data_IF_768566142071
#
_entry.id   IF_768566142071
#
_cell.length_a   1.000
_cell.length_b   1.000
_cell.length_c   1.000
_cell.angle_alpha   90.00
_cell.angle_beta   90.00
_cell.angle_gamma   90.00
#
_symmetry.space_group_name_H-M   'P 1'
#
loop_
_entity.id
_entity.type
_entity.pdbx_description
1 polymer ?
#
# COMPACT_ATOMS: atom_id res chain seq x y z
N UNK A 1 19.12 0.00 9.53
CA UNK A 1 20.00 0.58 10.82
C UNK A 1 20.80 1.48 10.65
N UNK A 2 20.41 2.22 11.16
CA UNK A 2 20.82 3.71 10.63
C UNK A 2 22.03 3.94 12.09
N UNK A 3 22.65 3.22 12.62
CA UNK A 3 23.14 3.63 13.96
C UNK A 3 24.79 4.16 13.28
N UNK A 4 25.27 4.09 11.88
CA UNK A 4 26.37 4.74 10.91
C UNK A 4 25.36 5.77 10.16
N UNK A 5 25.06 7.07 10.62
CA UNK A 5 24.41 7.80 9.60
C UNK A 5 24.87 7.74 7.95
N UNK A 6 26.30 7.92 7.66
CA UNK A 6 27.07 7.54 6.62
C UNK A 6 26.88 6.54 5.71
N UNK A 7 26.22 5.28 6.83
CA UNK A 7 26.29 4.13 6.09
C UNK A 7 25.07 3.03 6.31
N UNK A 8 23.94 3.59 5.42
CA UNK A 8 22.79 2.87 6.00
C UNK A 8 22.74 1.83 5.68
N UNK A 9 22.19 0.49 6.72
CA UNK A 9 21.81 -1.08 6.46
C UNK A 9 20.24 -1.12 6.43
N UNK A 10 19.94 -1.90 5.10
CA UNK A 10 18.56 -2.29 5.09
C UNK A 10 19.41 -3.36 6.19
N UNK A 11 17.67 -3.78 7.53
CA UNK A 11 17.46 -4.72 8.22
C UNK A 11 16.55 -5.65 7.64
N UNK A 12 15.78 -5.64 6.77
CA UNK A 12 14.47 -6.40 5.91
C UNK A 12 13.71 -5.45 4.95
N UNK A 13 13.26 -6.58 4.63
CA UNK A 13 12.61 -6.09 3.17
C UNK A 13 10.98 -6.27 3.37
N UNK A 14 9.60 -5.28 3.29
CA UNK A 14 8.47 -5.87 3.40
C UNK A 14 8.09 -7.12 2.41
N UNK A 15 7.51 -8.17 3.10
CA UNK A 15 7.19 -9.07 1.41
C UNK A 15 6.22 -8.68 0.76
N UNK A 16 7.00 -9.12 -0.21
CA UNK A 16 6.07 -9.10 -1.94
C UNK A 16 4.58 -9.53 -2.21
N UNK A 17 3.69 -9.42 -2.06
CA UNK A 17 2.56 -9.69 -2.57
C UNK A 17 2.48 -11.68 -3.23
N UNK A 18 1.88 -12.75 -2.62
CA UNK A 18 2.47 -13.87 -3.73
C UNK A 18 0.71 -14.49 -4.19
N UNK A 19 -0.22 -13.71 -3.51
CA UNK A 19 -1.59 -14.17 -3.24
C UNK A 19 -2.40 -14.36 -5.20
N UNK A 20 -1.92 -13.39 -5.92
CA UNK A 20 -2.10 -13.63 -7.47
C UNK A 20 -1.02 -13.42 -7.94
N UNK A 21 -0.68 -13.84 -9.49
CA UNK A 21 0.17 -13.42 -10.60
C UNK A 21 -0.35 -11.55 -10.75
N UNK A 22 -0.20 -10.66 -9.91
CA UNK A 22 -0.08 -9.34 -10.46
C UNK A 22 0.55 -8.98 -11.64
N UNK A 23 1.68 -9.27 -11.56
CA UNK A 23 2.59 -9.10 -13.20
C UNK A 23 2.30 -9.30 -14.56
N UNK A 24 1.25 -10.14 -14.06
CA UNK A 24 0.64 -10.13 -15.79
C UNK A 24 -0.86 -9.59 -16.14
N UNK A 25 -1.75 -8.49 -14.60
CA UNK A 25 -2.43 -7.87 -15.01
C UNK A 25 -2.34 -6.87 -15.16
N UNK A 26 -0.66 -6.60 -14.94
CA UNK A 26 -0.97 -4.69 -14.90
C UNK A 26 0.57 -4.30 -14.23
N UNK A 27 0.77 -3.03 -13.65
CA UNK A 27 1.77 -2.25 -13.16
C UNK A 27 1.29 -3.02 -11.76
N UNK A 28 2.49 -3.46 -11.29
CA UNK A 28 2.39 -4.34 -9.64
C UNK A 28 3.84 -3.53 -9.24
N UNK A 29 3.56 -3.14 -7.65
CA UNK A 29 4.63 -3.23 -7.09
C UNK A 29 4.02 -2.03 -5.83
N UNK A 30 5.25 -1.65 -4.62
CA UNK A 30 4.66 -0.52 -3.77
C UNK A 30 4.67 0.65 -4.43
N UNK A 31 3.55 1.52 -4.02
CA UNK A 31 3.54 2.48 -4.95
C UNK A 31 3.44 4.28 -3.91
N UNK A 32 2.95 3.98 -2.71
CA UNK A 32 2.83 5.33 -1.55
C UNK A 32 2.77 4.36 -0.35
N UNK A 33 2.72 4.79 0.91
CA UNK A 33 2.76 4.54 1.68
C UNK A 33 1.78 5.56 2.77
N UNK A 34 0.89 5.29 4.10
CA UNK A 34 0.54 6.24 5.02
C UNK A 34 1.82 6.85 5.78
N UNK A 35 1.85 8.04 5.73
CA UNK A 35 3.04 8.79 6.24
C UNK A 35 2.07 9.13 7.89
N UNK A 36 3.13 8.53 8.96
CA UNK A 36 3.06 9.41 10.85
C UNK A 36 2.91 10.85 10.56
N UNK A 37 2.13 11.59 10.26
CA UNK A 37 1.53 12.69 10.37
C UNK A 37 0.85 12.92 11.70
N UNK A 38 0.91 14.14 12.54
CA UNK A 38 0.39 14.66 13.54
C UNK A 38 -1.10 15.07 12.86
N UNK A 39 -1.97 14.55 13.76
CA UNK A 39 -3.52 14.44 13.70
C UNK A 39 -4.29 12.88 12.86
N UNK A 40 -2.97 11.94 12.36
CA UNK A 40 -3.13 10.76 11.66
C UNK A 40 -2.85 9.53 12.40
N UNK A 41 -3.18 8.49 11.87
CA UNK A 41 -2.43 7.08 12.53
C UNK A 41 -1.21 7.39 12.37
N UNK A 42 -0.77 7.32 13.77
CA UNK A 42 0.94 7.02 13.80
C UNK A 42 1.24 5.75 14.33
N UNK A 43 2.34 5.01 13.56
CA UNK A 43 2.42 3.82 14.00
C UNK A 43 3.82 3.52 14.02
N UNK A 44 4.99 2.72 14.86
CA UNK A 44 6.06 2.54 15.28
C UNK A 44 6.18 0.37 14.80
N UNK A 45 4.84 0.43 14.66
CA UNK A 45 4.58 -1.52 14.90
C UNK A 45 3.70 -1.82 13.42
N UNK A 46 2.66 -0.60 12.52
CA UNK A 46 2.42 -0.74 11.57
C UNK A 46 2.52 -0.05 10.53
N UNK A 47 2.69 -0.79 9.16
CA UNK A 47 3.23 -0.16 7.35
C UNK A 47 1.89 -0.05 6.85
N UNK A 48 0.92 1.02 5.85
CA UNK A 48 0.04 0.77 5.02
C UNK A 48 0.59 1.24 3.85
N UNK A 49 0.51 0.45 3.46
CA UNK A 49 0.77 1.03 1.55
C UNK A 49 -0.01 0.31 0.75
N UNK A 50 0.00 1.21 -0.58
CA UNK A 50 -0.77 1.01 -1.65
C UNK A 50 0.51 0.26 -2.72
N UNK A 51 0.14 -0.54 -3.28
CA UNK A 51 0.41 -1.41 -4.14
C UNK A 51 0.14 -1.76 -5.39
N UNK A 52 -0.17 -0.30 -6.15
CA UNK A 52 -0.67 -0.66 -7.60
C UNK A 52 -1.97 -1.61 -7.82
N UNK A 53 -2.00 -2.75 -8.52
CA UNK A 53 -2.82 -3.67 -8.38
C UNK A 53 -2.89 -4.52 -7.69
N UNK A 54 -2.12 -4.61 -6.81
CA UNK A 54 -2.15 -5.72 -5.74
C UNK A 54 -2.64 -4.69 -4.32
N UNK A 55 -3.27 -3.75 -4.68
CA UNK A 55 -4.19 -3.01 -3.60
C UNK A 55 -3.37 -2.13 -2.37
N UNK A 56 -4.29 -2.08 -1.41
CA UNK A 56 -3.70 -1.73 -0.09
C UNK A 56 -3.14 -2.95 0.71
N UNK A 57 -2.00 -3.21 1.49
CA UNK A 57 -1.15 -4.01 2.32
C UNK A 57 -0.68 -2.86 3.69
N UNK A 58 -1.05 -4.14 4.53
CA UNK A 58 -0.96 -4.22 6.16
C UNK A 58 0.40 -4.86 6.21
N UNK A 59 1.25 -4.16 6.84
CA UNK A 59 2.75 -4.91 7.38
C UNK A 59 2.85 -4.37 8.83
N UNK A 60 2.84 -5.61 9.45
CA UNK A 60 3.83 -6.01 11.00
C UNK A 60 4.87 -5.69 11.20
N UNK A 61 5.60 -4.66 11.55
CA UNK A 61 7.16 -4.06 11.82
C UNK A 61 7.87 -4.71 13.04
N UNK A 62 6.67 -5.02 14.13
CA UNK A 62 7.06 -5.24 15.50
C UNK A 62 8.95 -6.38 15.95
N UNK A 63 8.52 -7.23 14.48
CA UNK A 63 10.15 -8.31 14.36
C UNK A 63 10.53 -7.23 13.39
N UNK A 64 11.62 -6.58 13.48
CA UNK A 64 12.57 -5.98 12.44
C UNK A 64 13.03 -6.35 11.31
N UNK A 65 13.28 -7.87 12.11
CA UNK A 65 14.16 -9.08 10.83
C UNK A 65 12.99 -9.77 9.96
N UNK A 66 11.94 -9.72 10.62
CA UNK A 66 10.85 -10.54 9.86
C UNK A 66 9.74 -9.81 10.02
N UNK A 67 9.60 -8.79 8.81
CA UNK A 67 7.81 -7.96 8.78
C UNK A 67 6.92 -8.92 7.94
N UNK A 68 5.74 -9.23 8.49
CA UNK A 68 4.86 -9.49 8.05
C UNK A 68 3.69 -8.63 7.22
N UNK A 69 3.13 -9.19 6.25
CA UNK A 69 2.05 -9.43 5.64
C UNK A 69 0.37 -9.46 6.74
N UNK A 70 0.29 -8.42 7.14
CA UNK A 70 -1.16 -8.69 8.45
C UNK A 70 -2.28 -8.64 7.63
N UNK A 71 -2.95 -7.85 7.03
CA UNK A 71 -4.20 -7.66 5.90
C UNK A 71 -3.98 -7.13 4.67
N UNK A 72 -4.98 -7.74 3.95
CA UNK A 72 -4.73 -6.29 2.29
C UNK A 72 -6.24 -6.40 1.80
N UNK A 73 -6.40 -5.71 0.97
CA UNK A 73 -7.71 -5.25 0.05
C UNK A 73 -7.11 -4.51 -1.25
N UNK A 74 -8.01 -5.59 -2.44
CA UNK A 74 -7.80 -4.92 -3.50
C UNK A 74 -8.94 -4.39 -4.58
N UNK A 75 -9.14 -3.52 -4.89
CA UNK A 75 -10.29 -2.75 -5.60
C UNK A 75 -11.07 -3.39 -6.55
N UNK A 76 -12.18 -3.68 -6.47
CA UNK A 76 -12.86 -3.93 -7.92
C UNK A 76 -11.84 -3.03 -9.29
N UNK A 77 -12.32 -3.80 -10.23
CA UNK A 77 -11.51 -3.18 -11.73
C UNK A 77 -12.20 -2.25 -12.00
N UNK A 78 -11.82 -0.60 -12.08
CA UNK A 78 -12.68 -0.41 -12.56
C UNK A 78 -13.75 -0.36 -14.20
N UNK A 79 -14.99 0.11 -14.40
CA UNK A 79 -15.88 -0.26 -15.91
C UNK A 79 -14.95 0.38 -16.96
N UNK A 80 -14.55 1.84 -16.68
CA UNK A 80 -13.85 2.14 -17.87
C UNK A 80 -12.60 2.76 -17.23
N UNK A 81 -11.70 2.80 -18.36
CA UNK A 81 -10.17 4.04 -17.80
C UNK A 81 -10.81 5.48 -17.78
N UNK A 82 -10.19 6.09 -17.09
CA UNK A 82 -10.81 8.00 -17.11
C UNK A 82 -8.89 8.31 -17.60
N UNK A 83 -7.76 7.75 -17.25
CA UNK A 83 -6.92 7.59 -17.82
C UNK A 83 -7.12 8.07 -19.36
N UNK A 84 -6.44 8.84 -20.23
CA UNK A 84 -6.28 9.25 -21.77
C UNK A 84 -5.44 8.51 -22.43
N UNK A 85 -4.09 8.17 -21.37
CA UNK A 85 -2.87 7.61 -22.23
C UNK A 85 -3.28 6.46 -22.91
N UNK A 86 -2.14 6.11 -23.97
CA UNK A 86 -2.16 4.81 -24.31
C UNK A 86 -1.69 3.39 -23.42
N UNK A 87 -1.94 1.91 -24.21
CA UNK A 87 -1.38 1.29 -23.11
C UNK A 87 -1.29 1.27 -21.50
N UNK A 88 -3.08 1.42 -21.19
CA UNK A 88 -2.80 1.20 -19.93
C UNK A 88 -4.06 0.57 -19.73
N UNK A 89 -3.62 -0.41 -18.76
CA UNK A 89 -4.29 -1.74 -18.34
C UNK A 89 -5.57 -1.12 -17.52
N UNK A 90 -6.52 -1.50 -17.93
CA UNK A 90 -7.95 -1.99 -17.44
C UNK A 90 -7.74 -2.75 -16.34
N UNK A 91 -6.59 -2.41 -15.10
CA UNK A 91 -7.24 -3.73 -13.76
C UNK A 91 -7.26 -2.60 -12.52
N UNK A 92 -7.55 -2.98 -11.43
CA UNK A 92 -7.32 -2.47 -9.95
C UNK A 92 -6.05 -1.94 -9.85
N UNK A 93 -6.37 -0.61 -9.23
CA UNK A 93 -5.60 0.10 -8.69
C UNK A 93 -5.66 0.72 -7.60
N UNK A 94 -4.51 0.97 -6.42
CA UNK A 94 -3.85 2.21 -5.40
C UNK A 94 -2.86 2.57 -5.77
N UNK A 95 -3.20 3.76 -5.67
CA UNK A 95 -2.30 5.14 -5.57
C UNK A 95 -1.69 5.61 -4.59
N UNK A 96 -2.93 6.67 -3.97
CA UNK A 96 -2.36 7.24 -2.29
C UNK A 96 -3.57 6.23 -1.26
N UNK A 97 -2.73 7.03 0.34
CA UNK A 97 -3.76 6.42 0.83
C UNK A 97 -3.12 7.50 2.05
N UNK A 98 -4.24 7.55 3.05
CA UNK A 98 -4.56 8.27 4.34
C UNK A 98 -5.43 7.26 5.37
N UNK A 99 -4.71 7.12 6.50
CA UNK A 99 -5.41 6.35 7.87
C UNK A 99 -5.58 7.50 8.86
N UNK A 100 -6.64 7.69 9.35
CA UNK A 100 -6.99 8.73 10.48
C UNK A 100 -6.96 7.89 11.74
N UNK A 101 -6.73 8.53 12.92
CA UNK A 101 -6.32 7.71 13.99
C UNK A 101 -6.87 7.17 14.41
N UNK A 102 -8.57 7.01 14.14
CA UNK A 102 -9.16 6.12 14.51
C UNK A 102 -9.26 4.37 13.48
N UNK A 103 -8.54 4.51 12.54
CA UNK A 103 -8.24 3.80 11.41
C UNK A 103 -9.03 3.42 10.07
N UNK A 104 -9.66 4.73 9.98
CA UNK A 104 -10.22 4.65 8.27
C UNK A 104 -9.47 5.19 7.77
N UNK A 105 -9.42 4.57 6.70
CA UNK A 105 -8.53 4.26 5.22
C UNK A 105 -9.42 5.00 3.95
N UNK A 106 -8.63 6.55 3.61
CA UNK A 106 -8.69 6.79 2.12
C UNK A 106 -7.67 7.00 1.62
N UNK A 107 -8.11 5.91 0.40
CA UNK A 107 -7.43 5.61 -0.74
C UNK A 107 -7.76 5.64 -2.03
N UNK A 108 -6.87 6.20 -2.86
CA UNK A 108 -7.23 6.64 -3.91
C UNK A 108 -6.64 5.72 -5.02
N UNK A 109 -7.65 5.32 -6.15
CA UNK A 109 -7.66 4.57 -7.58
C UNK A 109 -7.42 5.77 -9.14
N UNK A 110 -6.54 5.68 -9.28
CA UNK A 110 -6.35 6.88 -10.46
C UNK A 110 -7.51 6.58 -11.59
N UNK A 111 -8.18 5.40 -11.89
CA UNK A 111 -9.61 5.41 -12.70
C UNK A 111 -10.54 5.31 -11.81
N UNK A 112 -10.69 4.65 -10.74
CA UNK A 112 -11.85 4.47 -9.79
C UNK A 112 -12.18 5.63 -9.13
N UNK A 113 -11.45 6.52 -8.52
CA UNK A 113 -11.57 7.51 -7.58
C UNK A 113 -11.44 7.63 -6.48
N UNK A 114 -12.27 7.27 -4.88
CA UNK A 114 -11.60 7.41 -3.52
C UNK A 114 -12.52 5.93 -3.29
N UNK A 115 -11.98 5.06 -2.18
CA UNK A 115 -11.94 4.23 -1.58
C UNK A 115 -12.10 4.57 0.21
N UNK A 116 -13.00 4.05 0.88
CA UNK A 116 -13.12 4.29 2.28
C UNK A 116 -13.26 2.75 2.60
N UNK A 117 -12.22 2.31 3.68
CA UNK A 117 -11.63 1.11 4.08
C UNK A 117 -11.87 1.71 5.59
N UNK A 118 -12.10 0.65 6.81
CA UNK A 118 -11.90 0.75 7.84
C UNK A 118 -10.74 -0.34 8.50
N UNK A 119 -9.34 -0.48 9.24
CA UNK A 119 -8.82 -1.02 9.92
C UNK A 119 -8.77 -1.06 11.21
N UNK A 120 -9.31 -3.03 11.20
CA UNK A 120 -10.00 -2.94 11.90
C UNK A 120 -8.70 -3.73 13.63
N UNK A 121 -7.78 -3.49 12.88
CA UNK A 121 -6.53 -4.26 13.80
C UNK A 121 -6.30 -5.95 13.18
#
# INVERSE_FOLDING_TARGET
DVRAPENPVPIATLPTPRDRDYCSLGTFGPHNLHENRPGSMQSEETIFATYNNAGVRVFDIKDQFSPKEIAHWVPPIPAKLIDPRPNIALDAKTADLFVTAEGLMFVSDWNAGMHVLEYKG
#
